data_IF_532295219353
#
_entry.id   IF_532295219353
#
_cell.length_a   1.000
_cell.length_b   1.000
_cell.length_c   1.000
_cell.angle_alpha   90.00
_cell.angle_beta   90.00
_cell.angle_gamma   90.00
#
_symmetry.space_group_name_H-M   'P 1'
#
loop_
_entity.id
_entity.type
_entity.pdbx_description
1 polymer ?
#
# COMPACT_ATOMS: atom_id res chain seq x y z
N UNK A 1 11.56 7.38 -17.55
CA UNK A 1 11.83 7.26 -15.96
C UNK A 1 12.62 7.44 -15.42
N UNK A 2 12.48 8.13 -14.13
CA UNK A 2 13.94 8.20 -13.34
C UNK A 2 13.59 7.17 -12.45
N UNK A 3 14.54 6.27 -12.46
CA UNK A 3 14.03 5.17 -11.62
C UNK A 3 14.64 5.64 -9.73
N UNK A 4 15.89 5.94 -9.49
CA UNK A 4 15.88 6.11 -8.53
C UNK A 4 14.75 7.16 -7.54
N UNK A 5 14.06 8.35 -8.27
CA UNK A 5 13.13 8.79 -7.97
C UNK A 5 11.37 7.91 -7.25
N UNK A 6 11.72 6.93 -8.54
CA UNK A 6 10.70 5.98 -8.17
C UNK A 6 11.20 4.88 -7.14
N UNK A 7 11.80 4.43 -7.08
CA UNK A 7 12.30 3.79 -5.64
C UNK A 7 12.02 4.39 -4.30
N UNK A 8 12.65 5.13 -4.48
CA UNK A 8 12.54 6.56 -3.21
C UNK A 8 10.93 6.51 -2.63
N UNK A 9 9.74 6.62 -4.00
CA UNK A 9 8.79 7.05 -4.08
C UNK A 9 7.66 5.82 -3.39
N UNK A 10 8.14 4.65 -3.94
CA UNK A 10 7.56 3.57 -3.25
C UNK A 10 8.13 3.19 -2.25
N UNK A 11 9.30 3.26 -2.00
CA UNK A 11 10.02 3.00 -0.23
C UNK A 11 9.01 4.22 0.66
N UNK A 12 8.52 5.63 0.01
CA UNK A 12 8.17 6.07 0.58
C UNK A 12 6.66 6.01 0.97
N UNK A 13 5.95 5.87 0.38
CA UNK A 13 4.49 5.49 0.04
C UNK A 13 4.21 4.46 1.01
N UNK A 14 5.26 3.13 0.78
CA UNK A 14 4.88 1.90 1.43
C UNK A 14 5.23 2.18 3.32
N UNK A 15 6.31 2.99 3.23
CA UNK A 15 6.87 3.29 4.68
C UNK A 15 5.74 3.83 5.88
N UNK A 16 4.98 5.56 4.52
CA UNK A 16 3.78 5.69 5.29
C UNK A 16 2.45 4.99 5.58
N UNK A 17 2.46 3.69 4.46
CA UNK A 17 1.49 2.87 4.64
C UNK A 17 1.32 2.20 6.17
N UNK A 18 2.65 1.75 6.04
CA UNK A 18 3.04 0.91 7.43
C UNK A 18 2.79 1.40 8.59
N UNK A 19 3.42 2.86 8.67
CA UNK A 19 3.44 3.61 10.08
C UNK A 19 2.57 4.96 10.18
N UNK A 20 2.79 5.59 9.08
CA UNK A 20 1.70 6.97 8.92
C UNK A 20 0.71 7.02 7.86
N UNK A 21 -0.49 5.92 7.85
CA UNK A 21 -1.26 5.72 6.68
C UNK A 21 -2.05 6.55 6.02
N UNK A 22 -2.24 7.49 6.80
CA UNK A 22 -3.23 8.62 6.31
C UNK A 22 -2.34 9.87 4.83
N UNK A 23 -0.51 9.59 5.58
CA UNK A 23 0.25 10.23 4.49
C UNK A 23 0.72 9.74 2.78
N UNK A 24 0.24 8.31 3.26
CA UNK A 24 0.00 7.51 1.94
C UNK A 24 -0.39 8.23 0.37
N UNK A 25 -1.60 9.34 0.77
CA UNK A 25 -1.90 9.97 -0.09
C UNK A 25 -1.23 10.55 -0.88
N UNK A 26 -0.45 11.46 0.24
CA UNK A 26 1.45 11.90 -0.44
C UNK A 26 2.34 10.98 -1.67
N UNK A 27 1.99 9.93 -1.28
CA UNK A 27 3.02 8.91 -1.95
C UNK A 27 2.26 8.26 -3.30
N UNK A 28 1.34 8.08 -2.97
CA UNK A 28 0.32 7.79 -4.58
C UNK A 28 0.23 8.96 -5.53
N UNK A 29 0.16 10.08 -4.70
CA UNK A 29 -0.13 11.16 -5.63
C UNK A 29 1.21 11.37 -5.89
N UNK A 30 2.55 11.40 -6.03
CA UNK A 30 3.42 11.76 -6.08
C UNK A 30 4.25 10.50 -7.67
N UNK A 31 3.51 9.37 -7.09
CA UNK A 31 3.51 8.06 -8.31
C UNK A 31 3.14 8.46 -9.32
N UNK A 32 1.78 8.94 -9.11
CA UNK A 32 1.11 9.35 -10.26
C UNK A 32 1.24 10.80 -11.04
N UNK A 33 2.30 11.16 -10.86
CA UNK A 33 2.76 12.30 -11.58
C UNK A 33 4.22 12.11 -12.14
N UNK A 34 4.76 10.94 -11.51
CA UNK A 34 6.15 10.26 -12.69
C UNK A 34 5.63 9.23 -13.40
N UNK A 35 4.25 8.16 -13.20
CA UNK A 35 3.69 7.33 -14.11
C UNK A 35 3.03 7.45 -14.63
N UNK A 36 2.42 8.60 -15.29
CA UNK A 36 1.78 9.06 -16.69
C UNK A 36 1.06 8.37 -16.92
N UNK A 37 1.42 6.95 -17.63
CA UNK A 37 1.16 5.84 -18.41
C UNK A 37 -0.20 4.82 -17.35
N UNK A 38 0.66 4.90 -16.48
CA UNK A 38 -0.01 4.23 -15.58
C UNK A 38 -0.73 4.53 -14.49
N UNK A 39 -1.39 6.08 -15.07
CA UNK A 39 -2.25 7.08 -14.12
C UNK A 39 -3.64 6.24 -13.30
N UNK A 40 -4.20 6.01 -14.32
CA UNK A 40 -5.84 5.63 -14.03
C UNK A 40 -5.67 4.44 -12.69
N UNK A 41 -4.81 3.20 -13.06
CA UNK A 41 -4.82 2.28 -11.98
C UNK A 41 -4.37 3.19 -10.33
N UNK A 42 -3.48 3.97 -10.66
CA UNK A 42 -2.94 4.21 -9.63
C UNK A 42 -3.79 5.67 -9.10
N UNK A 43 -4.68 6.13 -9.74
CA UNK A 43 -5.98 6.97 -9.59
C UNK A 43 -6.81 6.06 -8.49
N UNK A 44 -7.10 5.05 -9.16
CA UNK A 44 -8.08 4.10 -8.45
C UNK A 44 -7.68 3.73 -6.59
N UNK A 45 -6.25 3.01 -7.26
CA UNK A 45 -5.46 3.06 -5.77
C UNK A 45 -5.96 4.20 -5.01
N UNK A 46 -5.69 5.24 -5.18
CA UNK A 46 -5.55 6.46 -4.31
C UNK A 46 -7.13 6.68 -4.19
N UNK A 47 -8.26 6.19 -4.78
CA UNK A 47 -9.91 6.75 -4.70
C UNK A 47 -10.21 5.84 -2.96
N UNK A 48 -9.35 4.49 -3.25
CA UNK A 48 -9.48 3.28 -2.14
C UNK A 48 -8.84 3.96 -1.42
N UNK A 49 -7.49 4.38 -1.29
CA UNK A 49 -7.36 4.31 0.27
C UNK A 49 -7.72 5.66 0.72
N UNK A 50 -8.06 6.76 -0.37
CA UNK A 50 -8.70 8.25 0.73
C UNK A 50 -10.46 7.53 1.22
N UNK A 51 -11.10 6.81 0.67
CA UNK A 51 -12.21 6.09 1.04
C UNK A 51 -12.07 5.16 2.31
N UNK A 52 -10.74 5.12 2.61
CA UNK A 52 -10.40 3.94 3.50
C UNK A 52 -9.98 5.04 4.59
N UNK A 53 -9.96 5.89 4.65
CA UNK A 53 -9.13 7.12 5.83
C UNK A 53 -10.20 7.23 6.90
N UNK A 54 -11.78 7.43 6.89
CA UNK A 54 -12.70 7.62 7.82
C UNK A 54 -12.58 6.73 8.63
N UNK A 55 -12.50 5.20 8.34
CA UNK A 55 -12.54 3.89 8.90
C UNK A 55 -10.96 3.68 9.46
N UNK A 56 -9.95 4.10 8.72
CA UNK A 56 -8.99 4.37 9.84
C UNK A 56 -8.90 5.32 11.07
N UNK A 57 -9.23 6.33 11.11
CA UNK A 57 -9.83 7.17 12.15
C UNK A 57 -10.80 6.43 13.06
N UNK A 58 -11.87 6.10 12.88
CA UNK A 58 -12.82 4.86 13.66
C UNK A 58 -12.00 3.44 14.39
N UNK A 59 -11.12 3.53 13.49
CA UNK A 59 -10.00 2.26 14.23
C UNK A 59 -9.39 2.56 15.15
N UNK A 60 -8.45 4.09 15.45
CA UNK A 60 -8.32 4.47 15.91
C UNK A 60 -9.24 4.65 17.75
N UNK A 61 -10.30 5.29 17.41
CA UNK A 61 -11.21 5.96 18.13
C UNK A 61 -11.81 3.98 18.86
N UNK A 62 -12.00 3.32 18.59
CA UNK A 62 -12.57 2.01 18.67
C UNK A 62 -11.29 1.16 19.34
N UNK A 63 -9.90 1.92 19.26
CA UNK A 63 -8.31 1.03 20.12
C UNK A 63 -7.98 -0.37 19.26
N UNK A 64 -8.19 -0.64 17.67
CA UNK A 64 -8.20 -1.56 16.95
C UNK A 64 -6.69 -1.07 16.31
N UNK A 65 -6.85 -0.46 16.43
CA UNK A 65 -5.22 1.00 15.96
C UNK A 65 -3.99 0.87 17.22
N UNK A 66 -2.99 0.23 16.78
CA UNK A 66 -1.66 0.87 17.75
C UNK A 66 -1.54 2.02 17.95
N UNK A 67 -1.78 2.96 17.34
CA UNK A 67 -1.97 4.63 17.61
C UNK A 67 -2.98 4.59 18.56
N UNK A 68 -4.19 4.12 19.02
CA UNK A 68 -4.59 4.55 20.43
C UNK A 68 -4.10 4.70 21.02
N UNK A 69 -3.00 3.58 21.44
CA UNK A 69 -2.53 3.64 22.75
C UNK A 69 -1.00 4.74 22.33
N UNK A 70 -0.50 4.64 21.37
CA UNK A 70 0.62 5.84 21.24
C UNK A 70 -0.26 7.19 21.13
N UNK A 71 -1.24 7.50 21.28
CA UNK A 71 -1.87 9.00 21.18
C UNK A 71 -2.69 9.23 22.72
N UNK A 72 -2.59 8.55 23.32
CA UNK A 72 -3.67 8.20 24.23
C UNK A 72 -4.78 8.37 24.55
N UNK A 73 -5.49 7.85 23.37
CA UNK A 73 -7.03 7.92 23.16
C UNK A 73 -7.99 6.72 23.73
N UNK A 74 -8.32 6.74 24.93
CA UNK A 74 -9.69 6.20 25.22
C UNK A 74 -10.79 5.38 24.41
N UNK A 75 -10.38 4.21 23.80
CA UNK A 75 -11.37 3.64 23.41
C UNK A 75 -12.97 3.52 23.64
N UNK A 76 -13.63 4.45 22.60
CA UNK A 76 -15.08 4.24 22.40
C UNK A 76 -15.71 2.83 22.52
N UNK A 77 -16.34 2.89 23.73
CA UNK A 77 -17.36 0.83 23.53
C UNK A 77 -17.99 0.86 22.40
N UNK A 78 -18.13 0.06 21.92
CA UNK A 78 -18.79 -0.41 20.75
C UNK A 78 -19.46 -2.01 20.43
N UNK A 79 -20.19 -2.63 19.94
CA UNK A 79 -20.45 -3.96 20.00
C UNK A 79 -19.11 -4.70 19.19
N UNK A 80 -18.81 -6.10 19.25
CA UNK A 80 -17.58 -6.95 18.47
C UNK A 80 -18.52 -6.32 17.50
N UNK A 81 -19.65 -6.51 16.58
CA UNK A 81 -20.04 -6.40 15.19
C UNK A 81 -19.51 -5.32 14.43
N UNK A 82 -19.77 -4.10 15.02
CA UNK A 82 -19.22 -2.60 14.67
C UNK A 82 -17.67 -2.80 14.48
N UNK A 83 -17.03 -2.96 15.23
CA UNK A 83 -15.56 -3.39 15.38
C UNK A 83 -14.94 -4.40 14.42
N UNK A 84 -15.52 -5.48 14.06
CA UNK A 84 -15.46 -6.15 13.21
C UNK A 84 -15.77 -5.96 12.02
N UNK A 85 -16.88 -5.11 11.85
CA UNK A 85 -17.56 -4.53 10.62
C UNK A 85 -16.37 -3.63 10.12
N UNK A 86 -16.20 -2.42 10.79
CA UNK A 86 -14.70 -1.33 10.51
C UNK A 86 -13.56 -2.29 10.43
N UNK A 87 -12.98 -3.55 11.05
CA UNK A 87 -11.78 -3.65 10.86
C UNK A 87 -11.69 -4.35 9.41
N UNK A 88 -12.52 -5.10 8.84
CA UNK A 88 -12.84 -5.91 7.82
C UNK A 88 -13.27 -4.89 6.53
N UNK A 89 -13.49 -3.73 6.77
CA UNK A 89 -14.05 -2.83 5.62
C UNK A 89 -13.05 -2.00 5.11
N UNK A 90 -12.08 -1.80 6.36
CA UNK A 90 -11.03 -0.79 6.16
C UNK A 90 -9.98 -1.73 5.30
N UNK A 91 -9.27 -3.03 5.97
CA UNK A 91 -9.14 -4.32 4.94
C UNK A 91 -8.94 -4.71 3.44
N UNK A 92 -10.57 -4.07 3.49
CA UNK A 92 -10.97 -4.52 1.94
C UNK A 92 -10.33 -3.69 0.94
N UNK A 93 -10.96 -2.35 1.71
CA UNK A 93 -10.33 -0.93 1.09
C UNK A 93 -8.60 -0.40 0.98
N UNK A 94 -8.08 -1.35 1.99
CA UNK A 94 -6.89 -1.20 1.41
C UNK A 94 -6.19 -2.02 0.53
N UNK A 95 -6.88 -3.39 0.38
CA UNK A 95 -6.65 -4.45 -0.15
C UNK A 95 -7.16 -3.89 -1.80
N UNK A 96 -8.24 -3.00 -1.57
CA UNK A 96 -8.44 -2.46 -3.24
C UNK A 96 -7.48 -1.51 -3.59
N UNK A 97 -7.26 -0.74 -2.94
CA UNK A 97 -5.95 -0.25 -2.89
C UNK A 97 -4.67 -0.55 -3.54
N UNK A 98 -3.84 -1.38 -2.65
CA UNK A 98 -2.85 -2.53 -3.23
C UNK A 98 -3.18 -3.09 -4.52
N UNK A 99 -4.66 -3.21 -4.99
CA UNK A 99 -4.87 -4.31 -5.75
C UNK A 99 -4.98 -3.38 -7.28
N UNK A 100 -5.10 -1.80 -7.53
CA UNK A 100 -4.63 -1.21 -8.07
C UNK A 100 -3.39 -1.13 -8.69
N UNK A 101 -2.62 -0.48 -6.94
CA UNK A 101 -0.81 -0.53 -7.44
C UNK A 101 -0.43 -1.93 -7.90
N UNK A 102 -1.00 -3.00 -7.93
CA UNK A 102 -0.33 -4.04 -8.28
C UNK A 102 -0.80 -4.15 -9.95
N UNK A 103 -2.20 -3.60 -10.28
CA UNK A 103 -2.70 -3.29 -11.34
C UNK A 103 -1.39 -2.80 -12.89
N UNK A 104 -0.95 -1.12 -11.80
CA UNK A 104 -0.14 -0.16 -12.11
C UNK A 104 1.30 -1.55 -12.79
N UNK A 105 1.55 -1.60 -11.93
CA UNK A 105 3.11 -2.75 -11.16
C UNK A 105 3.05 -3.79 -11.91
N UNK A 106 1.68 -4.53 -12.97
CA UNK A 106 1.62 -5.06 -13.41
C UNK A 106 2.34 -4.82 -14.81
N UNK A 107 1.11 -4.02 -15.39
CA UNK A 107 1.21 -3.43 -16.56
C UNK A 107 2.92 -3.20 -16.91
N UNK A 108 2.98 -2.00 -15.91
CA UNK A 108 5.08 -1.81 -16.04
C UNK A 108 5.57 -2.79 -16.07
N UNK A 109 5.43 -4.06 -15.59
CA UNK A 109 6.14 -5.46 -15.85
C UNK A 109 5.42 -5.33 -17.34
N UNK A 110 4.48 -5.87 -17.70
CA UNK A 110 4.17 -6.72 -18.79
C UNK A 110 5.06 -5.82 -20.33
N UNK A 111 4.71 -4.66 -20.05
CA UNK A 111 5.40 -3.16 -21.21
C UNK A 111 7.40 -3.42 -20.61
N UNK A 112 8.53 -3.56 -19.87
CA UNK A 112 9.86 -3.13 -19.95
C UNK A 112 9.79 -4.95 -19.47
N UNK A 113 9.33 -5.86 -19.20
CA UNK A 113 9.87 -7.29 -19.23
C UNK A 113 10.38 -7.67 -17.90
N UNK A 114 9.79 -6.63 -16.63
CA UNK A 114 10.69 -6.62 -15.41
C UNK A 114 9.45 -7.25 -14.64
N UNK A 115 9.35 -8.85 -14.59
CA UNK A 115 8.56 -9.86 -13.93
C UNK A 115 8.58 -9.12 -12.53
N UNK A 116 9.96 -9.02 -11.86
CA UNK A 116 9.53 -8.53 -10.25
C UNK A 116 8.49 -7.41 -9.88
N UNK A 117 8.34 -6.60 -10.49
CA UNK A 117 7.77 -5.83 -10.07
C UNK A 117 6.35 -6.43 -10.19
N UNK A 118 5.59 -7.34 -10.56
CA UNK A 118 4.82 -7.98 -10.81
C UNK A 118 4.52 -8.77 -9.41
N UNK A 119 5.52 -9.54 -9.67
CA UNK A 119 5.81 -10.33 -7.78
C UNK A 119 5.83 -9.11 -6.47
N UNK A 120 6.76 -8.24 -6.49
CA UNK A 120 6.14 -7.42 -5.48
C UNK A 120 4.94 -7.21 -5.04
N UNK A 121 4.78 -6.66 -6.30
CA UNK A 121 2.70 -6.24 -5.98
C UNK A 121 1.52 -7.19 -5.30
N UNK A 122 1.97 -8.45 -6.34
CA UNK A 122 1.31 -9.78 -5.75
C UNK A 122 1.60 -9.88 -4.17
N UNK A 123 3.21 -9.66 -3.85
CA UNK A 123 3.46 -9.81 -2.32
C UNK A 123 3.01 -8.72 -1.06
N UNK A 124 2.74 -7.83 -1.81
CA UNK A 124 1.81 -6.85 -0.54
C UNK A 124 0.41 -7.00 -1.04
N UNK A 125 -0.46 -7.42 -1.58
CA UNK A 125 -1.40 -7.94 -1.90
C UNK A 125 -1.43 -9.23 -0.58
N UNK A 126 -0.54 -9.91 -0.86
CA UNK A 126 -0.77 -11.05 0.47
C UNK A 126 0.05 -10.83 1.83
N UNK A 127 0.26 -9.47 1.97
CA UNK A 127 0.68 -8.85 2.93
C UNK A 127 -1.03 -8.37 3.80
N UNK A 128 -2.11 -7.99 2.97
CA UNK A 128 -2.96 -8.06 3.87
C UNK A 128 -3.85 -9.23 4.37
N UNK A 129 -4.12 -10.08 3.96
CA UNK A 129 -4.75 -11.65 4.72
C UNK A 129 -3.35 -12.05 5.77
N UNK A 130 -2.14 -11.13 5.98
CA UNK A 130 -1.34 -11.99 6.43
C UNK A 130 -1.39 -11.29 7.86
N UNK A 131 -2.01 -9.34 8.02
CA UNK A 131 -2.14 -9.14 8.59
C UNK A 131 -3.27 -9.92 10.24
N UNK A 132 -4.09 -10.42 9.24
CA UNK A 132 -5.28 -11.29 10.34
C UNK A 132 -4.43 -12.25 11.19
N UNK A 133 -3.47 -12.75 10.53
CA UNK A 133 -2.64 -13.88 10.83
C UNK A 133 -2.22 -13.09 12.04
N UNK A 134 -1.03 -11.92 11.30
CA UNK A 134 0.16 -11.93 12.21
C UNK A 134 0.87 -10.66 11.87
N UNK A 135 0.98 -9.25 12.63
CA UNK A 135 1.16 -8.15 12.10
C UNK A 135 2.80 -8.42 11.74
N UNK A 136 3.73 -9.28 12.38
CA UNK A 136 5.15 -9.45 11.84
C UNK A 136 4.92 -10.22 10.35
N UNK A 137 3.83 -11.23 10.13
CA UNK A 137 3.87 -11.36 8.76
C UNK A 137 3.36 -10.24 7.67
N UNK A 138 2.34 -9.68 8.09
CA UNK A 138 1.89 -8.66 7.16
C UNK A 138 3.55 -7.54 7.33
N UNK A 139 4.11 -7.07 8.05
CA UNK A 139 5.64 -6.53 7.88
C UNK A 139 6.32 -7.14 6.76
N UNK A 140 6.81 -8.57 7.24
CA UNK A 140 7.57 -9.28 6.08
C UNK A 140 7.44 -8.98 4.95
N UNK A 141 5.87 -9.95 4.57
CA UNK A 141 5.71 -9.77 3.23
C UNK A 141 5.67 -8.23 2.75
N UNK A 142 5.55 -6.68 3.00
CA UNK A 142 5.33 -5.49 2.79
C UNK A 142 7.03 -5.36 2.69
N UNK A 143 7.42 -5.46 3.06
CA UNK A 143 9.19 -5.49 3.30
C UNK A 143 9.54 -6.21 1.86
N UNK A 144 9.25 -7.84 1.65
CA UNK A 144 9.66 -8.50 0.66
C UNK A 144 9.35 -7.68 -0.78
N UNK A 145 7.92 -7.60 -0.57
CA UNK A 145 7.22 -6.80 -1.65
C UNK A 145 8.07 -5.53 -2.09
N UNK A 146 8.24 -4.53 -1.29
CA UNK A 146 9.21 -3.59 -1.28
C UNK A 146 10.46 -3.73 -2.18
N UNK A 147 11.15 -4.62 -1.76
CA UNK A 147 12.58 -5.23 -2.24
C UNK A 147 12.08 -5.94 -3.28
N UNK A 148 11.38 -6.70 -3.54
CA UNK A 148 10.89 -7.18 -5.44
C UNK A 148 10.51 -5.56 -6.15
N UNK A 149 9.69 -4.86 -5.23
CA UNK A 149 9.22 -3.59 -6.56
C UNK A 149 11.03 -2.85 -6.70
N UNK A 150 11.63 -2.58 -5.79
CA UNK A 150 12.76 -2.18 -5.94
C UNK A 150 13.80 -2.50 -6.92
N UNK A 151 13.81 -4.41 -6.88
CA UNK A 151 14.82 -5.27 -7.56
C UNK A 151 14.47 -5.03 -9.46
N UNK A 152 12.74 -4.59 -9.43
CA UNK A 152 12.09 -4.50 -10.75
C UNK A 152 12.41 -3.07 -11.49
N UNK A 153 12.60 -2.70 -10.45
CA UNK A 153 12.65 -0.85 -11.34
C UNK A 153 13.78 -1.14 -12.00
N UNK A 154 14.97 -1.75 -11.07
CA UNK A 154 16.41 -1.74 -11.55
C UNK A 154 16.59 -2.67 -12.80
N UNK A 155 15.66 -3.55 -12.88
CA UNK A 155 16.09 -4.39 -13.69
C UNK A 155 15.58 -3.21 -15.36
N UNK A 156 14.44 -2.58 -15.35
CA UNK A 156 13.96 -1.54 -16.43
C UNK A 156 15.23 -0.78 -17.04
N UNK A 157 16.25 -0.45 -15.93
CA UNK A 157 16.88 0.51 -16.74
C UNK A 157 17.97 -0.41 -17.79
N UNK A 158 18.28 -1.61 -17.47
CA UNK A 158 18.76 -2.47 -18.48
C UNK A 158 17.72 -2.53 -19.90
N UNK A 159 16.52 -2.79 -19.82
CA UNK A 159 15.66 -2.91 -20.87
C UNK A 159 15.41 -1.54 -21.79
N UNK A 160 16.23 -0.36 -21.29
CA UNK A 160 16.29 0.95 -21.70
C UNK A 160 17.61 1.47 -22.27
N UNK A 161 18.37 0.46 -22.28
CA UNK A 161 19.93 0.71 -22.64
C UNK A 161 20.62 1.84 -22.09
N UNK A 162 20.36 2.13 -20.96
CA UNK A 162 21.65 3.20 -19.92
C UNK A 162 22.82 1.91 -19.20
#
# INVERSE_FOLDING_TARGET
MNVRKLEVLFTLTLIMMMYVYPLTVVGLWLLMGELADYKEPLKRSLVALVASLPLYGAKIMLGISGWSEALGITPIEASQWVVNAVHVTFLLLQFLSLYFLYRALSRMSDDTGAEMLKTGGLMLLVAIPLHVITVTAYFVATWMGLLLIIYGLEQTKGAFGY
#
